data_IF_891592579859
#
_entry.id   IF_891592579859
#
_cell.length_a   1.000
_cell.length_b   1.000
_cell.length_c   1.000
_cell.angle_alpha   90.00
_cell.angle_beta   90.00
_cell.angle_gamma   90.00
#
_symmetry.space_group_name_H-M   'P 1'
#
loop_
_entity.id
_entity.type
_entity.pdbx_description
1 polymer ?
#
# COMPACT_ATOMS: atom_id res chain seq x y z
N UNK A 1 7.12 7.40 -59.94
CA UNK A 1 6.07 6.98 -58.98
C UNK A 1 5.41 5.77 -58.93
N UNK A 2 6.11 5.39 -57.65
CA UNK A 2 5.34 3.61 -57.18
C UNK A 2 6.67 3.29 -56.14
N UNK A 3 6.35 4.12 -54.77
CA UNK A 3 6.93 3.93 -53.70
C UNK A 3 6.57 3.09 -53.10
N UNK A 4 6.97 1.81 -53.37
CA UNK A 4 6.62 0.12 -52.39
C UNK A 4 6.90 0.88 -51.10
N UNK A 5 6.08 0.63 -50.04
CA UNK A 5 6.15 0.96 -48.86
C UNK A 5 6.49 -0.90 -48.13
N UNK A 6 7.92 -0.63 -47.93
CA UNK A 6 8.51 -2.65 -47.32
C UNK A 6 7.28 -2.44 -46.20
N UNK A 7 6.70 -4.15 -46.07
CA UNK A 7 5.80 -4.22 -44.88
C UNK A 7 6.51 -5.00 -43.76
N UNK A 8 6.90 -3.75 -42.48
CA UNK A 8 7.73 -4.16 -41.64
C UNK A 8 7.03 -5.36 -41.09
N UNK A 9 7.30 -6.57 -40.34
CA UNK A 9 6.52 -8.09 -39.71
C UNK A 9 5.99 -6.95 -38.90
N UNK A 10 5.08 -6.82 -38.60
CA UNK A 10 4.51 -6.57 -36.64
C UNK A 10 4.65 -7.66 -36.02
N UNK A 11 6.06 -7.46 -35.27
CA UNK A 11 6.60 -8.75 -34.43
C UNK A 11 5.33 -8.99 -33.11
N UNK A 12 4.44 -9.40 -33.59
CA UNK A 12 3.88 -10.09 -32.32
C UNK A 12 4.10 -10.45 -31.30
N UNK A 13 4.47 -9.81 -29.93
CA UNK A 13 5.38 -10.91 -29.12
C UNK A 13 4.35 -11.80 -28.47
N UNK A 14 4.96 -12.13 -27.92
CA UNK A 14 4.09 -13.50 -26.95
C UNK A 14 3.03 -13.49 -26.56
N UNK A 15 1.65 -14.14 -27.05
CA UNK A 15 -0.08 -13.99 -26.87
C UNK A 15 -0.16 -14.76 -25.73
N UNK A 16 -0.48 -14.65 -24.84
CA UNK A 16 -0.69 -15.03 -23.35
C UNK A 16 -2.35 -15.63 -23.57
N UNK A 17 -2.45 -17.31 -23.36
CA UNK A 17 -3.60 -18.05 -23.73
C UNK A 17 -4.14 -17.80 -22.54
N UNK A 18 -5.49 -19.04 -22.25
CA UNK A 18 -6.04 -19.51 -21.19
C UNK A 18 -5.98 -20.26 -20.61
N UNK A 19 -4.76 -21.00 -20.87
CA UNK A 19 -4.39 -22.13 -19.40
C UNK A 19 -3.64 -21.05 -19.16
N UNK A 20 -2.58 -20.44 -19.87
CA UNK A 20 -1.58 -19.92 -19.15
C UNK A 20 -1.93 -18.73 -18.04
N UNK A 21 -3.26 -18.25 -18.48
CA UNK A 21 -4.06 -17.34 -17.82
C UNK A 21 -3.96 -17.50 -16.60
N UNK A 22 -5.49 -18.81 -16.56
CA UNK A 22 -5.65 -19.70 -15.42
C UNK A 22 -4.66 -19.61 -14.77
N UNK A 23 -3.46 -20.50 -14.69
CA UNK A 23 -2.70 -20.74 -13.76
C UNK A 23 -2.25 -19.28 -13.29
N UNK A 24 -1.86 -17.98 -14.21
CA UNK A 24 -1.63 -17.27 -13.26
C UNK A 24 -2.51 -16.60 -11.97
N UNK A 25 -3.83 -16.75 -12.66
CA UNK A 25 -4.64 -16.41 -11.75
C UNK A 25 -5.06 -17.63 -10.27
N UNK A 26 -4.61 -18.43 -10.79
CA UNK A 26 -4.51 -19.58 -9.37
C UNK A 26 -3.45 -19.15 -8.53
N UNK A 27 -2.19 -19.13 -9.12
CA UNK A 27 -1.16 -18.50 -8.41
C UNK A 27 -1.02 -17.23 -7.46
N UNK A 28 -1.50 -16.21 -8.38
CA UNK A 28 -1.89 -15.48 -7.74
C UNK A 28 -2.54 -14.92 -6.56
N UNK A 29 -3.81 -16.02 -7.04
CA UNK A 29 -5.03 -15.97 -5.43
C UNK A 29 -4.63 -16.97 -5.01
N UNK A 30 -3.90 -17.61 -4.50
CA UNK A 30 -3.43 -18.32 -3.70
C UNK A 30 -2.56 -18.21 -2.73
N UNK A 31 -1.67 -16.76 -3.33
CA UNK A 31 -0.49 -16.72 -2.70
C UNK A 31 -0.21 -15.32 -2.40
N UNK A 32 -1.58 -14.46 -2.94
CA UNK A 32 -1.66 -12.82 -2.85
C UNK A 32 -2.73 -12.91 -2.40
N UNK A 33 -4.33 -13.53 -2.67
CA UNK A 33 -5.41 -13.25 -2.82
C UNK A 33 -5.94 -12.09 -3.54
N UNK A 34 -4.92 -11.66 -4.38
CA UNK A 34 -5.70 -11.21 -5.75
C UNK A 34 -6.43 -11.80 -6.68
N UNK A 35 -7.73 -11.15 -6.58
CA UNK A 35 -8.85 -12.03 -7.59
C UNK A 35 -7.90 -11.10 -8.80
N UNK A 36 -7.80 -11.72 -9.85
CA UNK A 36 -7.68 -11.54 -11.39
C UNK A 36 -8.68 -11.93 -12.11
N UNK A 37 -9.67 -10.81 -12.65
CA UNK A 37 -11.06 -10.92 -13.32
C UNK A 37 -10.45 -11.42 -14.72
N UNK A 38 -11.47 -12.13 -15.66
CA UNK A 38 -11.29 -12.06 -16.97
C UNK A 38 -10.82 -10.87 -18.31
N UNK A 39 -11.41 -9.48 -17.05
CA UNK A 39 -11.05 -8.98 -18.53
C UNK A 39 -9.51 -8.38 -17.72
N UNK A 40 -8.88 -8.76 -17.24
CA UNK A 40 -7.39 -8.54 -16.70
C UNK A 40 -6.36 -8.70 -17.73
N UNK A 41 -6.51 -10.03 -18.68
CA UNK A 41 -5.48 -10.46 -19.69
C UNK A 41 -4.87 -9.84 -19.85
N UNK A 42 -5.79 -8.69 -20.92
CA UNK A 42 -4.17 -7.62 -21.15
C UNK A 42 -3.28 -7.09 -20.39
N UNK A 43 -3.39 -6.91 -19.03
CA UNK A 43 -3.15 -6.19 -18.44
C UNK A 43 -1.62 -7.10 -17.63
N UNK A 44 -2.09 -8.04 -17.12
CA UNK A 44 -1.53 -9.36 -17.24
C UNK A 44 -0.29 -9.68 -18.47
N UNK A 45 -0.81 -9.69 -19.48
CA UNK A 45 0.17 -9.81 -20.55
C UNK A 45 1.11 -8.89 -20.39
N UNK A 46 0.62 -7.24 -20.62
CA UNK A 46 1.21 -6.38 -20.87
C UNK A 46 3.00 -6.20 -19.69
N UNK A 47 2.74 -6.89 -18.65
CA UNK A 47 3.06 -6.64 -17.25
C UNK A 47 4.14 -7.97 -17.20
N UNK A 48 3.73 -8.91 -17.40
CA UNK A 48 4.42 -10.22 -17.59
C UNK A 48 5.31 -10.46 -19.00
N UNK A 49 4.98 -9.71 -19.91
CA UNK A 49 5.79 -9.61 -20.92
C UNK A 49 7.08 -9.05 -20.71
N UNK A 50 7.18 -7.87 -19.38
CA UNK A 50 8.68 -7.57 -19.60
C UNK A 50 9.30 -8.28 -18.58
N UNK A 51 8.60 -9.44 -17.82
CA UNK A 51 9.51 -10.40 -16.96
C UNK A 51 9.47 -11.29 -18.37
N UNK A 52 9.28 -11.87 -19.12
CA UNK A 52 9.53 -12.43 -20.54
C UNK A 52 10.80 -12.29 -20.89
N UNK A 53 11.04 -10.87 -21.31
CA UNK A 53 12.36 -10.05 -21.87
C UNK A 53 13.65 -10.22 -21.00
N UNK A 54 13.38 -10.25 -19.22
CA UNK A 54 14.31 -9.95 -18.51
C UNK A 54 15.01 -11.41 -18.48
N UNK A 55 13.78 -12.75 -18.57
CA UNK A 55 14.29 -14.14 -18.58
C UNK A 55 14.93 -14.61 -19.63
N UNK A 56 15.14 -13.82 -20.65
CA UNK A 56 14.76 -14.25 -22.44
C UNK A 56 13.68 -15.64 -22.66
N UNK A 57 12.41 -15.59 -21.90
CA UNK A 57 11.89 -16.88 -22.18
C UNK A 57 10.77 -16.11 -23.43
N UNK A 58 10.57 -17.15 -24.58
CA UNK A 58 10.14 -16.81 -25.69
C UNK A 58 8.02 -17.16 -25.50
N UNK A 59 7.88 -17.71 -24.55
CA UNK A 59 6.43 -18.10 -24.13
C UNK A 59 5.71 -17.93 -23.18
N UNK A 60 4.83 -17.60 -22.73
CA UNK A 60 4.01 -17.64 -21.66
C UNK A 60 4.07 -18.95 -20.93
N UNK A 61 4.26 -19.85 -21.70
CA UNK A 61 3.74 -21.46 -21.27
C UNK A 61 5.23 -21.38 -20.65
N UNK A 62 6.25 -21.19 -21.26
CA UNK A 62 7.63 -21.42 -20.42
C UNK A 62 7.87 -20.43 -19.34
N UNK A 63 7.11 -19.43 -19.02
CA UNK A 63 6.97 -18.85 -17.81
C UNK A 63 6.55 -19.26 -16.75
N UNK A 64 5.12 -19.83 -17.32
CA UNK A 64 4.17 -20.88 -15.97
C UNK A 64 5.38 -21.84 -15.89
N UNK A 65 5.88 -22.51 -16.60
CA UNK A 65 6.98 -23.78 -16.41
C UNK A 65 8.10 -23.17 -15.17
N UNK A 66 8.74 -21.85 -15.58
CA UNK A 66 9.87 -21.66 -14.74
C UNK A 66 8.98 -21.13 -13.25
N UNK A 67 8.18 -20.70 -13.37
CA UNK A 67 7.54 -20.12 -11.96
C UNK A 67 6.91 -21.74 -11.12
N UNK A 68 6.65 -22.72 -11.36
CA UNK A 68 6.86 -23.97 -10.92
C UNK A 68 8.11 -24.52 -10.71
N UNK A 69 8.97 -24.10 -11.91
CA UNK A 69 10.79 -24.95 -11.37
C UNK A 69 11.40 -24.34 -10.27
N UNK A 70 11.43 -22.75 -10.47
CA UNK A 70 12.49 -21.89 -9.54
C UNK A 70 12.06 -21.48 -8.14
N UNK A 71 10.46 -21.97 -7.64
CA UNK A 71 10.49 -21.73 -6.12
C UNK A 71 9.96 -20.28 -5.67
N UNK A 72 9.97 -19.95 -4.73
CA UNK A 72 9.22 -18.54 -3.98
C UNK A 72 10.23 -17.81 -4.38
N UNK A 73 11.36 -17.46 -5.61
CA UNK A 73 11.74 -16.38 -5.73
C UNK A 73 11.14 -15.64 -7.20
N UNK A 74 11.19 -16.64 -7.65
CA UNK A 74 10.40 -16.42 -9.08
C UNK A 74 8.69 -15.65 -8.65
N UNK A 75 7.90 -16.35 -7.62
CA UNK A 75 6.81 -16.36 -6.79
C UNK A 75 6.66 -14.98 -6.87
N UNK A 76 8.04 -14.29 -5.65
CA UNK A 76 7.94 -13.11 -5.50
C UNK A 76 7.78 -12.12 -6.39
N UNK A 77 8.65 -12.36 -8.00
CA UNK A 77 8.67 -11.25 -8.82
C UNK A 77 7.15 -11.18 -9.99
N UNK A 78 6.69 -12.56 -9.58
CA UNK A 78 5.47 -12.57 -10.34
C UNK A 78 4.42 -11.95 -9.50
N UNK A 79 4.23 -11.68 -8.11
CA UNK A 79 3.43 -11.28 -7.59
C UNK A 79 3.56 -9.80 -7.56
N UNK A 80 4.69 -9.03 -7.74
CA UNK A 80 5.43 -7.72 -7.71
C UNK A 80 5.07 -6.97 -8.92
N UNK A 81 5.24 -7.73 -9.73
CA UNK A 81 4.53 -7.56 -11.54
C UNK A 81 3.44 -7.53 -11.29
N UNK A 82 2.26 -8.01 -10.86
CA UNK A 82 0.86 -7.92 -11.00
C UNK A 82 0.41 -7.09 -9.99
N UNK A 83 1.11 -7.06 -9.22
CA UNK A 83 0.53 -6.06 -8.05
C UNK A 83 0.43 -4.18 -8.59
N UNK A 84 -0.90 -3.48 -8.55
CA UNK A 84 -1.32 -2.11 -8.84
C UNK A 84 -1.17 -1.30 -7.71
N UNK A 85 0.07 -0.30 -7.89
CA UNK A 85 0.75 0.27 -6.79
C UNK A 85 0.54 1.71 -7.13
N UNK A 86 -1.00 2.05 -7.55
CA UNK A 86 -1.46 3.97 -7.75
C UNK A 86 -1.28 4.30 -6.54
N UNK A 87 -0.30 5.41 -5.88
CA UNK A 87 -0.54 5.99 -4.37
C UNK A 87 -0.28 7.49 -5.14
N UNK A 88 -0.53 8.80 -4.26
CA UNK A 88 -0.06 9.55 -4.54
C UNK A 88 -0.38 10.50 -2.57
N UNK A 89 0.59 11.53 -3.10
CA UNK A 89 0.91 12.47 -1.72
C UNK A 89 -1.34 12.83 -1.14
N UNK A 90 -1.44 12.79 0.25
CA UNK A 90 -2.55 13.44 0.29
C UNK A 90 -3.53 13.08 -0.45
N UNK A 91 -3.41 11.77 -1.02
CA UNK A 91 -4.77 10.99 -1.31
C UNK A 91 -5.87 11.08 -0.09
N UNK A 92 -6.86 11.20 -0.79
CA UNK A 92 -8.28 11.16 0.28
C UNK A 92 -8.21 12.18 1.29
N UNK A 93 -7.62 13.04 1.31
CA UNK A 93 -6.99 14.18 2.59
C UNK A 93 -7.69 14.32 3.71
N UNK A 94 -8.61 14.38 3.93
CA UNK A 94 -10.07 14.00 4.38
C UNK A 94 -9.41 13.02 5.88
N UNK A 95 -8.60 11.93 5.16
CA UNK A 95 -8.10 11.31 6.74
C UNK A 95 -7.16 11.27 7.53
N UNK A 96 -6.17 12.81 6.89
CA UNK A 96 -5.34 13.06 7.31
C UNK A 96 -6.04 14.43 8.37
N UNK A 97 -6.61 15.02 7.58
CA UNK A 97 -7.44 15.96 8.23
C UNK A 97 -8.15 15.30 9.40
N UNK A 98 -8.75 14.36 9.77
CA UNK A 98 -9.23 13.44 10.67
C UNK A 98 -8.13 13.30 11.56
N UNK A 99 -6.70 12.53 11.02
CA UNK A 99 -6.14 12.54 11.70
C UNK A 99 -5.44 13.07 13.06
N UNK A 100 -5.13 14.75 12.64
CA UNK A 100 -4.84 15.82 13.13
C UNK A 100 -6.14 16.33 14.00
N UNK A 101 -7.40 16.41 13.75
CA UNK A 101 -7.91 17.10 14.43
C UNK A 101 -8.31 15.87 15.08
N UNK A 102 -8.80 15.05 15.41
CA UNK A 102 -9.32 13.88 16.68
C UNK A 102 -8.69 12.95 16.98
N UNK A 103 -8.05 11.72 15.40
CA UNK A 103 -7.60 10.31 16.15
C UNK A 103 -6.52 11.07 17.03
N UNK A 104 -5.19 11.51 16.54
CA UNK A 104 -4.42 11.72 17.49
C UNK A 104 -4.14 12.53 18.83
N UNK A 105 -4.76 13.60 18.58
CA UNK A 105 -5.76 14.28 20.04
C UNK A 105 -6.17 12.95 21.21
N UNK A 106 -7.32 12.28 20.59
CA UNK A 106 -7.67 11.27 21.29
C UNK A 106 -6.66 10.08 21.61
N UNK A 107 -5.84 9.73 20.97
CA UNK A 107 -4.89 8.28 20.99
C UNK A 107 -3.85 9.49 22.13
N UNK A 108 -3.30 10.30 22.09
CA UNK A 108 -2.62 10.78 23.31
C UNK A 108 -3.30 11.48 24.67
N UNK A 109 -4.55 11.50 24.77
CA UNK A 109 -5.17 11.47 25.55
C UNK A 109 -5.05 10.18 26.38
N UNK A 110 -5.31 9.13 25.45
CA UNK A 110 -5.37 7.76 25.73
C UNK A 110 -4.23 7.48 26.48
N UNK A 111 -2.75 7.30 25.60
CA UNK A 111 -1.67 7.22 25.70
C UNK A 111 -0.44 8.45 26.54
N UNK A 112 -1.65 9.22 27.57
CA UNK A 112 -0.86 10.50 28.09
C UNK A 112 0.28 9.40 29.05
N UNK A 113 0.26 8.55 30.06
CA UNK A 113 1.36 7.85 30.49
C UNK A 113 2.15 7.00 29.82
N UNK A 114 1.90 6.30 28.65
CA UNK A 114 3.03 5.53 27.89
C UNK A 114 3.95 6.77 26.66
N UNK A 115 3.30 7.98 26.29
CA UNK A 115 3.65 8.52 25.27
C UNK A 115 3.94 8.31 24.34
N UNK A 116 3.54 6.70 23.87
CA UNK A 116 3.66 6.04 22.70
C UNK A 116 2.45 6.43 21.52
N UNK A 117 2.94 6.50 20.57
CA UNK A 117 2.01 6.54 19.28
C UNK A 117 2.29 5.64 17.84
N UNK A 118 1.47 4.33 18.04
CA UNK A 118 1.39 3.20 17.48
C UNK A 118 0.27 3.51 15.79
N UNK A 119 0.84 3.94 14.69
CA UNK A 119 0.06 3.75 13.40
C UNK A 119 0.70 2.66 12.75
N UNK A 120 -0.49 2.15 11.23
CA UNK A 120 0.11 1.00 10.68
C UNK A 120 -0.56 2.09 8.95
N UNK A 121 -0.10 1.44 8.18
CA UNK A 121 0.01 1.67 6.49
C UNK A 121 0.05 0.13 5.93
N UNK A 122 -1.27 -0.08 5.79
CA UNK A 122 -1.37 -1.57 5.41
C UNK A 122 -1.44 -1.45 4.03
N UNK A 123 -1.18 -2.02 3.11
CA UNK A 123 -0.64 -1.87 1.38
C UNK A 123 0.01 -0.29 1.33
N UNK A 124 1.12 -0.26 1.91
CA UNK A 124 1.90 1.21 1.72
C UNK A 124 2.32 1.50 0.41
N UNK A 125 2.39 0.92 -0.86
CA UNK A 125 3.17 0.80 -2.40
C UNK A 125 4.42 1.86 -2.03
N UNK A 126 4.31 2.76 -2.86
CA UNK A 126 5.76 3.59 -2.94
C UNK A 126 6.31 4.31 -1.74
N UNK A 127 5.11 4.78 -0.81
CA UNK A 127 5.35 5.42 0.61
C UNK A 127 4.85 6.76 0.60
N UNK A 128 3.86 6.99 -0.14
CA UNK A 128 3.33 8.07 -0.33
C UNK A 128 2.38 8.09 0.70
N UNK A 129 1.85 7.13 1.54
CA UNK A 129 0.45 6.87 2.39
C UNK A 129 1.25 7.71 3.86
N UNK A 130 2.44 6.30 4.42
CA UNK A 130 3.05 6.60 5.59
C UNK A 130 3.71 7.87 5.64
N UNK A 131 4.42 8.59 4.82
CA UNK A 131 5.04 9.93 4.88
C UNK A 131 4.00 10.36 4.97
N UNK A 132 2.70 10.91 4.65
CA UNK A 132 1.74 11.84 4.75
C UNK A 132 1.23 11.53 5.95
N UNK A 133 0.94 10.61 6.80
CA UNK A 133 0.47 10.12 8.04
C UNK A 133 2.20 10.75 9.49
N UNK A 134 3.21 10.46 8.84
CA UNK A 134 4.40 10.98 9.65
C UNK A 134 4.25 12.93 9.78
N UNK A 135 4.40 13.22 8.53
CA UNK A 135 4.30 14.77 8.23
C UNK A 135 2.67 15.01 9.04
N UNK A 136 1.86 14.46 9.24
CA UNK A 136 0.69 15.09 9.51
C UNK A 136 0.96 15.06 11.06
N UNK A 137 1.05 13.91 11.51
CA UNK A 137 1.95 13.34 13.12
C UNK A 137 2.53 14.49 14.24
N UNK A 138 3.75 14.29 12.87
CA UNK A 138 4.60 15.27 13.63
C UNK A 138 4.06 16.91 14.20
N UNK A 139 3.38 17.50 12.99
CA UNK A 139 2.87 18.36 12.83
C UNK A 139 1.71 18.59 14.24
N UNK A 140 0.78 17.43 14.34
CA UNK A 140 -0.67 17.48 15.26
C UNK A 140 0.49 17.41 16.57
N UNK A 141 0.97 16.71 16.49
CA UNK A 141 1.82 16.56 18.16
C UNK A 141 3.04 17.61 18.92
N UNK A 142 3.00 18.28 17.90
CA UNK A 142 3.94 19.47 17.91
C UNK A 142 5.86 19.32 18.90
N UNK A 143 6.59 20.46 19.00
CA UNK A 143 7.86 20.05 19.56
C UNK A 143 7.89 20.00 20.80
N UNK A 144 7.06 20.52 21.75
CA UNK A 144 7.05 20.40 22.92
C UNK A 144 6.66 19.10 23.42
N UNK A 145 6.54 18.37 22.86
CA UNK A 145 6.36 17.15 23.67
C UNK A 145 7.09 15.88 23.16
N UNK A 146 8.04 14.92 23.96
CA UNK A 146 8.60 13.69 23.48
C UNK A 146 7.45 12.83 23.01
N UNK A 147 7.22 12.22 21.89
CA UNK A 147 6.01 11.31 21.84
C UNK A 147 6.87 10.46 21.14
N UNK A 148 7.23 9.04 21.44
CA UNK A 148 7.34 8.08 20.54
C UNK A 148 6.60 7.18 19.81
N UNK A 149 6.67 8.05 18.66
CA UNK A 149 5.85 7.84 17.39
C UNK A 149 6.35 6.54 16.49
N UNK A 150 5.47 5.89 16.38
CA UNK A 150 6.22 4.83 15.24
C UNK A 150 5.50 4.11 14.17
N UNK A 151 5.14 4.36 13.15
CA UNK A 151 4.53 4.24 11.92
C UNK A 151 4.71 2.64 11.64
N UNK A 152 4.55 1.78 10.81
CA UNK A 152 4.89 0.71 10.48
C UNK A 152 4.16 0.79 9.13
N UNK A 153 4.64 0.44 8.27
CA UNK A 153 4.41 0.38 7.06
C UNK A 153 4.53 -0.45 5.99
N UNK A 154 3.53 -1.30 5.17
CA UNK A 154 3.81 -2.59 4.83
C UNK A 154 3.29 -2.88 3.74
N UNK A 155 3.84 -4.02 2.69
CA UNK A 155 3.29 -3.64 1.24
C UNK A 155 3.75 -5.66 1.16
N UNK A 156 2.70 -5.67 -0.04
CA UNK A 156 3.35 -7.29 -0.34
C UNK A 156 4.57 -7.31 -1.30
N UNK A 157 4.63 -6.03 -2.38
CA UNK A 157 5.47 -5.96 -3.34
C UNK A 157 6.76 -5.02 -2.57
N UNK A 158 8.01 -6.01 -2.64
CA UNK A 158 8.83 -5.70 -1.81
C UNK A 158 9.77 -4.46 -3.12
N UNK A 159 9.45 -4.39 -4.04
CA UNK A 159 9.89 -3.41 -5.39
C UNK A 159 9.72 -2.02 -4.45
N UNK A 160 7.96 -1.17 -4.16
CA UNK A 160 7.76 -0.25 -4.19
C UNK A 160 8.20 0.21 -2.37
N UNK A 161 8.55 -1.05 -1.47
CA UNK A 161 9.19 -1.25 -0.39
C UNK A 161 10.18 -0.79 -0.38
N UNK A 162 11.03 -1.18 -1.13
CA UNK A 162 12.16 -0.62 -1.21
C UNK A 162 12.40 0.69 -1.87
N UNK A 163 11.99 1.19 -2.92
CA UNK A 163 11.69 2.24 -3.38
C UNK A 163 10.95 3.35 -2.05
N UNK A 164 9.80 2.96 -1.35
CA UNK A 164 9.22 3.72 -0.18
C UNK A 164 10.51 3.99 0.87
N UNK A 165 11.33 3.39 1.11
CA UNK A 165 12.87 3.27 2.29
C UNK A 165 13.12 4.56 1.75
N UNK A 166 13.93 4.38 0.43
CA UNK A 166 14.69 5.59 -0.25
C UNK A 166 14.04 6.78 0.26
N UNK A 167 12.51 6.96 0.30
CA UNK A 167 11.70 8.29 0.46
C UNK A 167 12.76 9.55 -0.47
N UNK A 168 12.21 9.00 -1.97
CA UNK A 168 13.38 10.08 -2.90
C UNK A 168 11.82 10.25 -3.91
N UNK A 169 11.57 11.54 -4.07
CA UNK A 169 10.14 10.99 -5.80
C UNK A 169 10.67 11.96 -6.66
N UNK A 170 10.25 11.92 -7.55
CA UNK A 170 10.33 13.50 -8.60
C UNK A 170 9.32 14.46 -8.36
N UNK A 171 9.50 15.58 -8.44
CA UNK A 171 9.00 16.47 -8.09
C UNK A 171 7.57 16.97 -8.52
N UNK A 172 7.39 16.05 -9.72
CA UNK A 172 5.86 15.95 -10.21
C UNK A 172 5.09 15.17 -9.46
N UNK A 173 5.72 14.16 -8.25
CA UNK A 173 4.79 13.48 -7.69
C UNK A 173 4.19 14.44 -6.27
N UNK A 174 5.25 15.56 -6.29
CA UNK A 174 4.84 16.23 -4.84
C UNK A 174 3.67 17.30 -5.35
N UNK A 175 2.97 17.29 -6.38
CA UNK A 175 2.17 18.94 -6.53
C UNK A 175 1.17 18.73 -5.83
N UNK A 176 0.85 17.42 -5.04
CA UNK A 176 -0.14 17.54 -3.95
C UNK A 176 0.18 18.27 -2.51
N UNK A 177 1.51 18.08 -2.34
CA UNK A 177 2.10 18.69 -1.33
C UNK A 177 2.21 19.68 -0.61
N UNK A 178 1.47 20.31 0.51
CA UNK A 178 1.52 21.84 0.61
C UNK A 178 2.69 22.46 1.04
N UNK A 179 2.86 23.77 0.02
CA UNK A 179 4.49 24.59 0.20
C UNK A 179 5.09 24.32 1.49
N UNK A 180 4.51 24.23 2.31
CA UNK A 180 4.81 24.88 3.94
C UNK A 180 5.48 23.08 4.25
N UNK A 181 4.83 22.26 3.92
CA UNK A 181 5.45 21.07 4.41
C UNK A 181 6.53 20.66 3.01
N UNK A 182 6.74 20.65 1.84
CA UNK A 182 7.68 20.94 1.03
C UNK A 182 8.86 21.34 1.43
N UNK A 183 8.75 22.87 2.26
CA UNK A 183 9.99 23.54 2.62
C UNK A 183 10.49 22.84 3.66
N UNK A 184 9.50 22.43 4.68
CA UNK A 184 9.66 21.75 6.26
C UNK A 184 10.34 20.03 5.98
N UNK A 185 10.11 19.34 5.26
CA UNK A 185 9.98 18.13 5.08
C UNK A 185 11.03 17.40 3.76
N UNK A 186 11.10 18.24 3.05
CA UNK A 186 12.25 17.38 1.82
C UNK A 186 13.11 18.26 1.60
N UNK A 187 14.16 17.69 1.29
CA UNK A 187 15.84 18.08 0.61
C UNK A 187 15.44 18.53 -0.40
N UNK A 188 15.38 19.08 -1.16
CA UNK A 188 15.48 19.40 -2.90
C UNK A 188 16.80 19.00 -3.78
N UNK A 189 16.68 18.07 -4.28
CA UNK A 189 17.95 17.45 -5.08
C UNK A 189 18.66 18.20 -6.20
N UNK A 190 19.79 18.36 -6.32
CA UNK A 190 20.84 19.58 -6.74
C UNK A 190 21.54 18.31 -8.12
N UNK A 191 22.41 19.31 -8.58
CA UNK A 191 23.31 18.33 -9.69
C UNK A 191 22.33 17.11 -10.70
N UNK A 192 22.98 16.24 -10.02
CA UNK A 192 22.28 14.90 -11.08
C UNK A 192 20.71 14.33 -10.57
N UNK A 193 20.92 15.39 -9.34
CA UNK A 193 19.42 14.65 -8.68
C UNK A 193 18.27 15.96 -8.77
N UNK A 194 18.76 17.08 -9.97
CA UNK A 194 17.71 17.80 -10.14
C UNK A 194 16.10 17.41 -10.46
N UNK A 195 15.39 17.79 -10.18
CA UNK A 195 13.83 17.26 -10.67
C UNK A 195 13.54 16.13 -9.36
N UNK A 196 14.24 16.03 -8.25
CA UNK A 196 14.03 14.99 -7.55
C UNK A 196 13.84 15.86 -6.04
N UNK A 197 13.34 14.96 -4.95
CA UNK A 197 13.13 15.48 -3.57
C UNK A 197 13.06 14.45 -2.98
N UNK A 198 13.90 14.72 -1.73
CA UNK A 198 14.44 12.91 -0.38
C UNK A 198 13.50 14.18 0.79
N UNK A 199 12.32 12.87 1.60
CA UNK A 199 12.53 13.40 2.36
C UNK A 199 13.31 13.42 4.08
N UNK A 200 12.85 14.20 4.29
CA UNK A 200 14.40 14.75 5.39
C UNK A 200 13.85 13.41 7.16
N UNK A 201 15.56 13.10 7.44
CA UNK A 201 15.15 12.03 8.70
C UNK A 201 13.96 12.13 9.42
N UNK A 202 13.85 13.33 10.02
CA UNK A 202 12.46 13.65 10.92
C UNK A 202 11.61 12.93 10.29
N UNK A 203 11.01 12.89 9.24
CA UNK A 203 9.75 11.77 8.74
C UNK A 203 10.01 10.55 8.36
N UNK A 204 11.40 10.63 8.08
CA UNK A 204 11.83 9.50 7.22
C UNK A 204 12.02 8.16 8.93
N UNK A 205 12.57 8.28 9.79
CA UNK A 205 12.88 7.85 11.05
C UNK A 205 12.10 7.60 11.64
N UNK A 206 10.11 8.17 11.51
CA UNK A 206 9.50 7.84 12.24
C UNK A 206 8.37 6.12 11.09
N UNK A 207 9.35 6.19 10.05
CA UNK A 207 8.63 4.83 9.58
C UNK A 207 9.54 3.64 9.07
N UNK A 208 8.80 2.48 9.72
CA UNK A 208 9.42 1.44 9.53
C UNK A 208 8.47 0.56 8.66
N UNK A 209 9.28 0.11 7.16
CA UNK A 209 8.73 -0.25 5.90
C UNK A 209 9.19 -2.01 5.89
N UNK A 210 8.25 -2.44 5.72
CA UNK A 210 8.29 -3.91 5.73
C UNK A 210 7.76 -5.10 4.76
N UNK A 211 8.61 -5.80 4.23
CA UNK A 211 7.32 -6.80 3.01
C UNK A 211 6.87 -7.67 3.84
N UNK A 212 4.84 -7.47 3.53
CA UNK A 212 4.43 -8.33 4.03
C UNK A 212 2.84 -8.68 3.44
N UNK A 213 2.80 -9.97 3.62
CA UNK A 213 1.88 -10.63 2.94
C UNK A 213 0.06 -10.36 3.96
N UNK A 214 -0.80 -9.35 3.72
CA UNK A 214 -2.01 -9.36 5.14
C UNK A 214 -2.56 -10.93 5.12
N UNK A 215 -2.57 -11.76 4.40
CA UNK A 215 -3.50 -12.97 4.27
C UNK A 215 -2.59 -13.94 4.98
N UNK A 216 -1.05 -13.66 5.82
CA UNK A 216 -0.35 -14.33 6.22
C UNK A 216 -0.37 -14.17 7.25
N UNK A 217 -0.10 -14.83 8.68
CA UNK A 217 0.41 -14.28 9.88
C UNK A 217 1.17 -12.58 10.48
N UNK A 218 0.70 -12.07 10.87
CA UNK A 218 1.01 -10.97 10.94
C UNK A 218 2.28 -11.07 12.16
N UNK A 219 3.72 -10.80 12.14
CA UNK A 219 4.23 -10.81 13.30
C UNK A 219 4.30 -9.57 14.48
N UNK A 220 3.34 -8.69 14.02
CA UNK A 220 3.39 -8.04 15.11
C UNK A 220 2.18 -8.00 15.98
N UNK A 221 2.55 -7.56 17.35
CA UNK A 221 1.59 -8.21 18.19
C UNK A 221 0.58 -6.92 18.92
N UNK A 222 0.80 -5.60 18.10
CA UNK A 222 -0.11 -4.16 18.19
C UNK A 222 0.01 -4.17 19.94
N UNK A 223 -1.13 -3.03 20.36
CA UNK A 223 -2.00 -2.56 19.70
C UNK A 223 -1.65 -1.47 18.66
N UNK A 224 -2.80 -1.10 18.07
CA UNK A 224 -2.20 0.32 16.87
C UNK A 224 -3.22 0.76 17.52
N UNK A 225 -3.21 2.53 17.38
CA UNK A 225 -4.28 3.62 18.06
C UNK A 225 -4.49 3.56 16.56
N UNK A 226 -4.29 4.00 15.12
CA UNK A 226 -4.81 3.79 13.96
C UNK A 226 -4.16 2.89 12.91
N UNK A 227 -4.74 2.80 12.19
CA UNK A 227 -4.66 1.37 10.97
C UNK A 227 -5.46 2.63 10.20
N UNK A 228 -4.60 2.74 8.58
CA UNK A 228 -5.10 2.76 7.27
C UNK A 228 -4.74 1.50 7.07
N UNK A 229 -5.49 0.82 5.39
CA UNK A 229 -5.79 0.12 5.15
C UNK A 229 -6.82 0.56 3.37
N UNK A 230 -5.57 1.33 2.47
CA UNK A 230 -7.13 1.81 1.94
C UNK A 230 -6.42 1.62 0.41
N UNK A 231 -7.38 1.15 -0.18
CA UNK A 231 -7.52 0.63 -1.74
C UNK A 231 -6.90 -0.46 -1.69
N UNK A 232 -6.51 -1.56 -1.12
CA UNK A 232 -5.92 -2.96 -1.40
C UNK A 232 -7.11 -4.12 -0.98
N UNK A 233 -8.19 -3.79 0.09
CA UNK A 233 -9.45 -4.32 0.25
C UNK A 233 -10.28 -4.91 -0.95
N UNK A 234 -10.13 -3.86 -2.19
CA UNK A 234 -10.54 -4.19 -3.31
C UNK A 234 -10.14 -5.07 -4.09
N UNK A 235 -9.38 -6.08 -3.77
CA UNK A 235 -8.49 -6.97 -4.80
C UNK A 235 -8.98 -8.26 -3.84
N UNK A 236 -9.62 -8.18 -3.27
CA UNK A 236 -9.88 -9.46 -2.15
C UNK A 236 -11.35 -9.49 -2.54
N UNK A 237 -11.48 -11.08 -2.23
CA UNK A 237 -13.56 -11.60 -2.38
C UNK A 237 -13.59 -11.28 -1.21
N UNK A 238 -15.07 -10.97 -1.01
CA UNK A 238 -15.78 -10.75 0.39
C UNK A 238 -15.32 -11.45 1.59
N UNK A 239 -15.34 -13.16 1.35
CA UNK A 239 -14.69 -13.41 3.22
C UNK A 239 -13.53 -13.11 3.27
N UNK A 240 -12.58 -13.01 2.90
CA UNK A 240 -11.25 -12.45 3.02
C UNK A 240 -11.00 -11.29 3.22
N UNK A 241 -11.99 -10.29 3.12
CA UNK A 241 -12.15 -8.66 3.14
C UNK A 241 -12.89 -8.78 4.38
N UNK A 242 -13.65 -9.91 4.65
CA UNK A 242 -14.31 -9.90 6.14
C UNK A 242 -13.25 -10.16 7.48
N UNK A 243 -12.64 -11.53 6.93
CA UNK A 243 -11.01 -11.87 7.77
C UNK A 243 -10.44 -10.43 8.36
N UNK A 244 -9.87 -9.84 6.91
CA UNK A 244 -8.78 -8.99 7.33
C UNK A 244 -9.66 -7.81 8.35
N UNK A 245 -10.64 -7.40 8.13
CA UNK A 245 -11.28 -6.61 9.20
C UNK A 245 -11.67 -7.07 10.22
N UNK A 246 -11.89 -8.19 11.04
CA UNK A 246 -11.91 -9.15 12.13
C UNK A 246 -10.20 -8.46 12.26
N UNK A 247 -9.48 -9.07 11.81
CA UNK A 247 -7.67 -9.16 12.09
C UNK A 247 -7.36 -7.42 12.61
N UNK A 248 -7.40 -6.25 11.75
CA UNK A 248 -7.18 -5.27 12.19
C UNK A 248 -8.04 -4.77 13.22
N UNK A 249 -9.40 -4.88 13.33
CA UNK A 249 -10.59 -4.70 14.57
C UNK A 249 -9.21 -5.16 15.76
N UNK A 250 -9.00 -6.43 15.96
CA UNK A 250 -8.11 -7.34 17.20
C UNK A 250 -6.72 -6.44 17.43
N UNK A 251 -6.09 -5.87 16.74
CA UNK A 251 -5.01 -5.48 16.74
C UNK A 251 -5.07 -3.65 17.23
N UNK A 252 -6.45 -3.16 16.75
CA UNK A 252 -6.29 -1.60 17.49
C UNK A 252 -6.64 -1.84 18.57
N UNK A 253 -6.54 -0.33 19.45
CA UNK A 253 -6.51 -0.10 20.99
C UNK A 253 -8.45 -0.35 20.65
N UNK A 254 -9.21 -0.08 22.08
CA UNK A 254 -10.50 0.19 21.96
C UNK A 254 -10.75 1.66 22.11
N UNK A 255 -11.27 2.35 21.00
CA UNK A 255 -11.77 3.79 20.31
C UNK A 255 -10.42 3.78 19.23
N UNK A 256 -9.79 3.14 18.93
CA UNK A 256 -8.96 3.29 17.97
C UNK A 256 -9.42 3.10 16.32
N UNK A 257 -8.92 3.51 15.60
CA UNK A 257 -9.32 4.09 14.04
C UNK A 257 -9.13 2.86 12.88
N UNK A 258 -10.04 2.52 12.16
CA UNK A 258 -9.13 2.10 10.71
C UNK A 258 -9.97 2.81 9.49
N UNK A 259 -9.13 3.53 8.78
CA UNK A 259 -9.26 3.86 7.79
C UNK A 259 -9.19 3.00 6.46
N UNK A 260 -10.35 3.37 5.42
CA UNK A 260 -10.34 2.50 4.44
C UNK A 260 -10.31 3.19 2.82
N UNK A 261 -10.48 2.90 1.98
CA UNK A 261 -10.10 3.58 0.54
C UNK A 261 -12.09 4.13 0.57
N UNK A 262 -12.45 4.91 -0.26
CA UNK A 262 -13.23 5.51 -0.87
C UNK A 262 -14.14 4.30 -1.30
N UNK A 263 -13.91 3.39 -2.18
CA UNK A 263 -14.72 2.33 -2.64
C UNK A 263 -15.18 0.64 -2.16
N UNK A 264 -14.46 1.40 -0.71
CA UNK A 264 -14.72 0.54 0.09
C UNK A 264 -15.62 0.25 1.35
N UNK A 265 -16.39 -0.97 1.41
CA UNK A 265 -17.17 -0.63 2.70
C UNK A 265 -16.50 -1.63 3.79
N UNK A 266 -17.13 -1.70 4.70
CA UNK A 266 -17.38 -2.87 6.16
C UNK A 266 -18.69 -2.98 5.95
N UNK A 267 -19.24 -4.00 6.57
CA UNK A 267 -20.29 -4.81 5.91
C UNK A 267 -20.50 -5.14 7.85
N UNK A 268 -21.81 -4.29 8.07
CA UNK A 268 -22.30 -4.09 9.57
C UNK A 268 -22.44 -5.57 10.37
N UNK A 269 -21.77 -5.82 11.35
CA UNK A 269 -21.26 -6.90 12.24
C UNK A 269 -20.40 -7.63 12.24
N UNK A 270 -19.23 -6.99 10.65
CA UNK A 270 -17.89 -7.97 10.71
C UNK A 270 -16.89 -8.00 11.86
N UNK A 271 -17.00 -6.93 12.11
CA UNK A 271 -16.28 -6.11 13.67
C UNK A 271 -16.55 -5.53 14.40
N UNK A 272 -16.13 -5.28 15.63
CA UNK A 272 -16.89 -4.26 16.61
C UNK A 272 -16.41 -2.75 16.31
N UNK A 273 -16.61 -2.23 15.23
CA UNK A 273 -16.50 -1.13 14.54
C UNK A 273 -17.79 -0.25 14.23
N UNK A 274 -17.28 0.77 14.21
CA UNK A 274 -18.62 1.65 13.86
C UNK A 274 -17.97 2.96 12.75
N UNK A 275 -19.07 3.16 11.84
CA UNK A 275 -18.09 4.11 10.95
C UNK A 275 -19.05 5.54 11.62
N UNK A 276 -17.60 6.52 11.93
CA UNK A 276 -17.73 7.61 12.15
C UNK A 276 -17.25 8.62 11.76
N UNK A 277 -17.15 8.58 10.50
CA UNK A 277 -17.04 9.80 8.97
C UNK A 277 -16.95 9.09 8.00
N UNK A 278 -16.45 9.89 6.75
CA UNK A 278 -16.28 9.37 5.37
C UNK A 278 -15.22 8.32 5.59
N UNK A 279 -15.39 6.60 5.14
CA UNK A 279 -14.62 5.94 5.16
C UNK A 279 -13.50 5.73 6.66
N UNK A 280 -13.92 6.04 7.34
CA UNK A 280 -13.49 5.83 8.91
C UNK A 280 -14.02 5.56 10.08
N UNK A 281 -13.84 4.47 10.81
CA UNK A 281 -14.26 3.40 11.64
C UNK A 281 -14.08 3.67 12.85
N UNK A 282 -14.38 3.41 13.93
CA UNK A 282 -13.49 3.61 15.41
C UNK A 282 -14.26 2.29 16.00
N UNK A 283 -13.10 1.38 16.60
CA UNK A 283 -13.25 0.23 17.72
C UNK A 283 -14.08 0.58 18.43
N UNK A 284 -15.26 -0.54 18.90
CA UNK A 284 -16.14 0.01 20.40
C UNK A 284 -15.24 -0.13 21.25
N UNK A 285 -15.26 0.44 22.35
CA UNK A 285 -14.32 0.45 23.52
C UNK A 285 -14.86 -0.67 24.30
N UNK A 286 -16.38 -1.47 24.27
CA UNK A 286 -16.59 -2.32 24.98
C UNK A 286 -17.47 -1.79 26.51
N UNK A 287 -17.79 -0.66 26.42
CA UNK A 287 -18.91 -0.14 26.94
C UNK A 287 -20.52 -0.10 26.66
N UNK A 288 -20.96 -0.96 26.12
CA UNK A 288 -22.33 -1.08 25.27
C UNK A 288 -22.96 -1.69 26.82
N UNK A 289 -23.25 -1.36 27.79
CA UNK A 289 -24.41 -1.67 28.49
C UNK A 289 -25.41 -0.28 27.82
N UNK A 290 -26.04 -1.14 26.80
CA UNK A 290 -27.66 -1.31 26.75
C UNK A 290 -28.00 -2.43 26.27
#
# INVERSE_FOLDING_TARGET
MDDAVDPHPIVHGPVLGDAEFEFIRHVIGENAGIVLGPNKRQLVQGRLGRRLRELGLSSYAAYCDHVRESGPEELVRLINALTTNVTAFFRENHHFEALASYMLPEAMQRNAASRRIRLWSAGCSTGEEPYCLAMTAIEAIGSSARWDLKILATDIDSNVVASAQGGIYPVERLEAVPQGRLSRFFHKGRNEQTGRAMLKREVRDRVTFRTLNLLHNWPMRGPFDVIFCRNVMIYFDQPTRERLVRRFAELLVPGGYLCIGHSESIHHGTAPLRLVGKTIYRRNTGDSHD
#
